data_IF_614533379743
#
_entry.id   IF_614533379743
#
_cell.length_a   1.000
_cell.length_b   1.000
_cell.length_c   1.000
_cell.angle_alpha   90.00
_cell.angle_beta   90.00
_cell.angle_gamma   90.00
#
_symmetry.space_group_name_H-M   'P 1'
#
loop_
_entity.id
_entity.type
_entity.pdbx_description
1 polymer ?
#
# COMPACT_ATOMS: atom_id res chain seq x y z
N UNK A 1 11.11 -29.06 21.01
CA UNK A 1 10.57 -28.89 22.07
C UNK A 1 9.69 -27.83 22.25
N UNK A 2 9.57 -26.58 21.07
CA UNK A 2 8.84 -25.37 20.94
C UNK A 2 9.59 -24.10 21.70
N UNK A 3 10.81 -24.21 21.95
CA UNK A 3 11.25 -22.93 22.57
C UNK A 3 11.47 -22.14 20.97
N UNK A 4 11.47 -21.14 21.42
CA UNK A 4 12.34 -20.17 20.46
C UNK A 4 13.48 -19.80 20.41
N UNK A 5 14.09 -19.62 19.12
CA UNK A 5 15.25 -19.12 19.50
C UNK A 5 16.19 -18.35 20.02
N UNK A 6 17.35 -18.46 20.76
CA UNK A 6 17.81 -17.63 21.78
C UNK A 6 18.59 -16.87 21.03
N UNK A 7 18.58 -15.67 21.65
CA UNK A 7 19.52 -14.20 20.99
C UNK A 7 19.19 -13.29 19.63
N UNK A 8 17.55 -13.69 19.78
CA UNK A 8 16.76 -13.47 17.82
C UNK A 8 17.34 -12.01 18.21
N UNK A 9 17.96 -11.57 17.04
CA UNK A 9 17.61 -10.72 16.25
C UNK A 9 16.23 -10.62 14.55
N UNK A 10 15.54 -9.57 14.68
CA UNK A 10 14.63 -9.55 13.81
C UNK A 10 15.19 -9.54 12.20
N UNK A 11 16.16 -8.87 12.54
CA UNK A 11 17.23 -8.53 10.91
C UNK A 11 18.37 -9.39 10.44
N UNK A 12 18.34 -10.38 11.18
CA UNK A 12 19.80 -11.39 11.19
C UNK A 12 19.10 -13.13 11.36
N UNK A 13 18.77 -13.06 12.50
CA UNK A 13 17.97 -14.84 12.58
C UNK A 13 17.08 -15.23 12.06
N UNK A 14 17.54 -16.56 11.12
CA UNK A 14 16.21 -17.37 9.99
C UNK A 14 16.37 -16.78 8.84
N UNK A 15 17.30 -15.94 9.09
CA UNK A 15 17.75 -15.30 7.01
C UNK A 15 17.83 -16.15 6.15
N UNK A 16 17.46 -16.38 5.05
CA UNK A 16 17.44 -17.49 4.02
C UNK A 16 17.44 -19.21 4.49
N UNK A 17 17.12 -19.43 6.01
CA UNK A 17 16.78 -20.43 6.27
C UNK A 17 15.42 -20.59 7.00
N UNK A 18 14.52 -19.65 7.44
CA UNK A 18 13.24 -19.36 8.10
C UNK A 18 12.17 -18.55 7.29
N UNK A 19 13.08 -17.49 7.09
CA UNK A 19 12.65 -16.78 5.88
C UNK A 19 13.26 -16.80 4.30
N UNK A 20 12.26 -16.56 3.42
CA UNK A 20 12.50 -16.09 1.67
C UNK A 20 13.28 -15.06 1.67
N UNK A 21 14.29 -14.64 1.37
CA UNK A 21 14.53 -13.40 0.90
C UNK A 21 14.14 -11.85 1.67
N UNK A 22 13.99 -12.01 2.96
CA UNK A 22 14.25 -11.45 3.76
C UNK A 22 14.03 -11.50 5.15
N UNK A 23 13.69 -10.88 6.03
CA UNK A 23 14.00 -11.24 7.48
C UNK A 23 12.61 -11.29 8.29
N UNK A 24 12.71 -11.22 9.96
CA UNK A 24 11.86 -11.41 10.41
C UNK A 24 10.98 -10.37 10.71
N UNK A 25 11.64 -9.10 11.08
CA UNK A 25 11.10 -8.07 10.77
C UNK A 25 10.28 -7.45 9.75
N UNK A 26 10.38 -7.69 8.63
CA UNK A 26 9.74 -7.46 7.37
C UNK A 26 8.16 -8.71 7.02
N UNK A 27 8.82 -10.08 7.54
CA UNK A 27 7.99 -11.31 7.53
C UNK A 27 6.67 -10.97 8.18
N UNK A 28 7.02 -10.20 9.68
CA UNK A 28 6.14 -9.64 10.67
C UNK A 28 4.68 -9.34 10.28
N UNK A 29 5.32 -8.63 8.78
CA UNK A 29 3.77 -8.18 8.54
C UNK A 29 2.91 -8.30 7.09
N UNK A 30 3.50 -9.69 7.69
CA UNK A 30 2.72 -10.70 6.46
C UNK A 30 1.72 -11.26 6.68
N UNK A 31 0.60 -10.82 7.13
CA UNK A 31 -0.52 -11.64 7.93
C UNK A 31 -1.55 -10.77 6.95
N UNK A 32 -1.86 -11.01 5.61
CA UNK A 32 -2.86 -10.22 4.81
C UNK A 32 -4.29 -10.08 5.18
N UNK A 33 -4.83 -11.80 5.56
CA UNK A 33 -6.01 -11.94 5.69
C UNK A 33 -6.60 -11.27 6.77
N UNK A 34 -5.83 -11.05 8.28
CA UNK A 34 -6.21 -10.31 9.15
C UNK A 34 -5.18 -9.27 10.06
N UNK A 35 -5.00 -8.24 9.46
CA UNK A 35 -3.94 -7.38 9.82
C UNK A 35 -5.06 -6.48 10.97
N UNK A 36 -6.13 -6.24 11.16
CA UNK A 36 -6.78 -5.59 12.52
C UNK A 36 -6.10 -6.47 13.72
N UNK A 37 -6.28 -7.81 13.89
CA UNK A 37 -5.61 -8.97 14.74
C UNK A 37 -4.23 -8.63 14.79
N UNK A 38 -3.59 -8.89 14.03
CA UNK A 38 -2.15 -8.72 14.20
C UNK A 38 -1.36 -6.96 14.34
N UNK A 39 -2.41 -5.76 14.47
CA UNK A 39 -2.73 -4.68 15.31
C UNK A 39 -2.55 -4.96 16.38
N UNK A 40 -3.11 -5.55 16.85
CA UNK A 40 -3.90 -5.77 18.05
C UNK A 40 -2.89 -7.05 19.14
N UNK A 41 -2.56 -7.44 18.10
CA UNK A 41 -1.51 -8.61 18.94
C UNK A 41 -0.27 -7.91 19.12
N UNK A 42 0.30 -6.93 18.12
CA UNK A 42 1.76 -6.18 18.64
C UNK A 42 1.46 -4.77 19.29
N UNK A 43 0.55 -4.39 19.56
CA UNK A 43 -0.20 -3.26 19.98
C UNK A 43 0.08 -1.90 18.89
N UNK A 44 -1.13 -1.60 18.42
CA UNK A 44 -1.22 -0.47 17.78
C UNK A 44 -0.14 1.03 17.53
N UNK A 45 0.53 1.07 18.37
CA UNK A 45 1.14 2.26 18.69
C UNK A 45 2.85 1.54 18.18
N UNK A 46 2.55 0.48 19.11
CA UNK A 46 4.03 -0.16 18.40
C UNK A 46 4.45 -0.64 17.02
N UNK A 47 3.71 -0.95 16.21
CA UNK A 47 2.89 -1.04 14.99
C UNK A 47 3.05 -0.19 13.87
N UNK A 48 1.83 1.04 14.46
CA UNK A 48 2.45 2.24 13.72
C UNK A 48 4.19 2.62 13.68
N UNK A 49 4.48 2.80 15.10
CA UNK A 49 6.13 3.15 15.41
C UNK A 49 6.97 2.45 14.78
N UNK A 50 7.06 0.87 14.53
CA UNK A 50 7.94 0.35 13.25
C UNK A 50 7.54 0.46 12.24
N UNK A 51 6.34 0.32 11.85
CA UNK A 51 6.87 0.80 10.37
C UNK A 51 6.97 1.82 9.88
N UNK A 52 6.18 3.18 10.62
CA UNK A 52 6.41 4.78 10.22
C UNK A 52 8.42 4.57 10.68
N UNK A 53 8.79 3.88 11.29
CA UNK A 53 10.57 4.12 11.52
C UNK A 53 11.00 3.65 10.29
N UNK A 54 10.51 2.28 10.20
CA UNK A 54 11.10 1.36 8.84
C UNK A 54 11.13 2.42 7.52
N UNK A 55 10.06 3.37 7.00
CA UNK A 55 9.58 4.27 5.95
C UNK A 55 10.36 5.26 6.08
N UNK A 56 11.17 5.69 7.64
CA UNK A 56 11.90 6.66 7.57
C UNK A 56 13.13 5.98 7.10
N UNK A 57 13.90 5.08 7.99
CA UNK A 57 14.96 4.81 7.07
C UNK A 57 15.11 4.33 6.01
N UNK A 58 13.91 4.00 5.19
CA UNK A 58 14.59 3.27 3.76
C UNK A 58 13.84 4.33 2.82
N UNK A 59 13.39 5.23 3.22
CA UNK A 59 13.16 6.48 2.19
C UNK A 59 13.94 7.23 1.36
N UNK A 60 15.37 7.81 2.86
CA UNK A 60 16.70 7.85 1.59
C UNK A 60 17.20 7.30 1.19
N UNK A 61 17.03 5.93 1.11
CA UNK A 61 17.61 4.79 -0.32
C UNK A 61 16.53 4.70 -1.39
N UNK A 62 15.56 5.12 -1.35
CA UNK A 62 14.46 5.14 -2.31
C UNK A 62 14.17 3.70 -2.28
N UNK A 63 13.80 3.58 -1.59
CA UNK A 63 13.60 2.03 -1.09
C UNK A 63 14.35 1.07 -1.56
N UNK A 64 15.07 0.89 -2.14
CA UNK A 64 16.08 -0.16 -2.87
C UNK A 64 17.43 0.11 -1.98
N UNK A 65 17.40 -1.34 -0.97
CA UNK A 65 18.69 -1.25 -0.35
C UNK A 65 20.29 -1.37 -1.58
N UNK A 66 21.14 -0.76 -1.13
CA UNK A 66 22.31 -0.42 -1.43
C UNK A 66 23.15 -2.04 -1.39
N UNK A 67 23.30 -2.64 -2.91
CA UNK A 67 23.96 -4.12 -2.75
C UNK A 67 23.62 -5.16 -3.06
N UNK A 68 22.06 -5.25 -2.92
CA UNK A 68 21.43 -6.64 -2.68
C UNK A 68 21.47 -6.96 -1.21
N UNK A 69 21.42 -5.88 -0.19
CA UNK A 69 21.64 -6.00 1.25
C UNK A 69 19.69 -5.77 2.10
N UNK A 70 19.33 -6.24 1.10
CA UNK A 70 17.86 -6.44 1.24
C UNK A 70 17.13 -6.43 2.93
N UNK A 71 17.82 -7.56 3.58
CA UNK A 71 18.44 -8.00 4.61
C UNK A 71 18.60 -6.63 6.01
N UNK A 72 19.11 -5.84 5.75
CA UNK A 72 19.54 -4.64 6.38
C UNK A 72 18.73 -3.41 6.05
N UNK A 73 17.51 -3.33 5.66
CA UNK A 73 16.57 -2.60 5.48
C UNK A 73 15.16 -3.14 5.49
N UNK A 74 14.41 -2.28 6.61
CA UNK A 74 13.43 -2.54 7.18
C UNK A 74 12.20 -2.35 5.74
N UNK A 75 12.10 -1.45 4.86
CA UNK A 75 11.31 -1.37 4.03
C UNK A 75 11.62 -1.64 2.35
N UNK A 76 11.66 -2.44 1.85
CA UNK A 76 11.99 -2.87 0.46
C UNK A 76 11.38 -2.91 -0.75
N UNK A 77 11.50 -1.80 -1.54
CA UNK A 77 10.38 -1.59 -2.69
C UNK A 77 9.93 -2.49 -3.76
N UNK A 78 11.41 -3.32 -3.64
CA UNK A 78 12.17 -3.70 -4.98
C UNK A 78 12.13 -5.22 -4.18
N UNK A 79 10.98 -5.61 -3.03
CA UNK A 79 10.78 -7.23 -2.81
C UNK A 79 9.51 -6.95 -1.90
N UNK A 80 8.89 -8.41 -2.57
CA UNK A 80 7.71 -8.27 -2.69
C UNK A 80 7.17 -8.84 -1.27
N UNK A 81 7.78 -8.90 -0.17
CA UNK A 81 7.40 -8.94 1.01
C UNK A 81 7.34 -7.22 1.59
N UNK A 82 7.78 -6.46 1.22
CA UNK A 82 7.66 -5.02 1.68
C UNK A 82 6.45 -4.10 1.03
N UNK A 83 5.59 -4.52 -0.06
CA UNK A 83 5.06 -4.30 -1.46
C UNK A 83 3.49 -3.47 -0.35
N UNK A 84 3.60 -4.37 0.57
CA UNK A 84 2.10 -3.80 1.53
C UNK A 84 2.51 -3.03 2.55
N UNK A 85 3.45 -2.79 2.91
CA UNK A 85 3.85 -2.00 3.99
C UNK A 85 3.40 -0.64 4.12
N UNK A 86 2.73 -0.34 2.77
CA UNK A 86 2.45 1.23 2.97
C UNK A 86 0.45 1.30 3.32
N UNK A 87 0.26 0.01 2.77
CA UNK A 87 -1.44 -0.04 3.13
C UNK A 87 -1.75 -0.58 4.08
N UNK A 88 -0.79 -1.07 5.09
CA UNK A 88 -1.16 -1.59 6.48
C UNK A 88 -1.80 -0.37 7.75
N UNK A 89 -1.41 0.84 7.21
CA UNK A 89 -1.68 2.23 8.07
C UNK A 89 -2.85 2.61 7.77
N UNK A 90 -3.56 2.09 6.68
CA UNK A 90 -5.22 2.07 6.44
C UNK A 90 -5.84 1.45 7.99
N UNK A 91 -5.23 0.06 7.66
CA UNK A 91 -5.74 -0.92 9.31
C UNK A 91 -5.51 -0.71 10.32
N UNK A 92 -4.28 0.20 10.53
CA UNK A 92 -4.00 0.37 11.79
C UNK A 92 -4.69 1.39 12.00
N UNK A 93 -5.25 2.18 11.44
CA UNK A 93 -6.27 3.74 11.28
C UNK A 93 -5.88 4.90 11.47
N UNK A 94 -4.20 4.83 10.76
CA UNK A 94 -3.49 5.88 9.83
C UNK A 94 -4.12 6.11 8.33
N UNK A 95 -4.73 6.28 8.09
CA UNK A 95 -4.91 6.27 6.51
C UNK A 95 -4.40 7.69 5.68
N UNK A 96 -3.64 8.62 6.02
CA UNK A 96 -2.86 9.84 5.75
C UNK A 96 -1.68 9.23 6.06
N UNK A 97 -0.89 8.31 6.61
CA UNK A 97 0.49 7.69 6.51
C UNK A 97 0.46 7.23 5.17
N UNK A 98 -0.78 6.72 4.72
CA UNK A 98 -0.54 4.71 3.99
C UNK A 98 -0.63 6.15 2.05
N UNK A 99 -1.35 7.33 2.31
CA UNK A 99 -1.51 8.21 0.89
C UNK A 99 0.11 8.58 1.31
N UNK A 100 0.57 9.21 2.39
CA UNK A 100 1.64 9.77 2.54
C UNK A 100 3.25 8.71 1.74
N UNK A 101 3.25 7.28 2.30
CA UNK A 101 4.17 6.55 2.12
C UNK A 101 4.07 6.20 0.86
N UNK A 102 2.86 5.87 0.22
CA UNK A 102 2.51 5.11 -0.82
C UNK A 102 3.59 6.00 -2.09
N UNK A 103 2.68 7.46 -1.72
CA UNK A 103 3.40 8.41 -2.68
C UNK A 103 4.79 8.84 -2.47
N UNK A 104 5.59 8.61 -1.64
CA UNK A 104 6.73 8.48 -1.28
C UNK A 104 7.41 7.23 -2.21
N UNK A 105 6.85 6.19 -2.32
CA UNK A 105 7.47 5.19 -2.96
C UNK A 105 7.16 5.43 -4.95
N UNK A 106 5.63 5.73 -4.53
CA UNK A 106 5.76 6.56 -6.53
C UNK A 106 6.55 6.98 -7.05
N UNK A 107 6.96 7.99 -6.14
CA UNK A 107 8.29 9.33 -6.38
C UNK A 107 9.99 9.01 -6.15
N UNK A 108 10.28 7.94 -5.20
CA UNK A 108 11.32 7.69 -5.02
C UNK A 108 11.94 6.46 -5.58
N UNK A 109 11.28 5.13 -5.65
CA UNK A 109 11.49 3.90 -6.07
C UNK A 109 11.69 3.94 -7.65
N UNK A 110 10.14 4.25 -8.27
CA UNK A 110 9.52 4.24 -9.63
C UNK A 110 10.34 5.16 -10.74
N UNK A 111 11.08 5.02 -12.12
CA UNK A 111 11.28 6.11 -13.07
C UNK A 111 10.30 6.02 -14.18
N UNK A 112 11.57 6.07 -15.18
CA UNK A 112 10.76 6.13 -16.81
C UNK A 112 11.61 6.05 -17.37
N UNK A 113 12.84 6.11 -16.92
CA UNK A 113 13.95 5.87 -18.51
C UNK A 113 14.15 4.25 -18.40
N UNK A 114 15.32 4.00 -19.81
CA UNK A 114 15.04 2.41 -20.01
C UNK A 114 16.13 1.76 -18.81
N UNK A 115 17.12 2.35 -18.82
CA UNK A 115 17.88 2.25 -17.63
C UNK A 115 17.49 2.34 -15.50
N UNK A 116 16.31 2.81 -15.69
CA UNK A 116 16.44 3.60 -14.40
C UNK A 116 14.64 3.27 -13.72
N UNK A 117 13.87 2.46 -14.56
CA UNK A 117 12.61 2.53 -14.54
C UNK A 117 12.04 1.90 -12.93
N UNK A 118 12.82 0.84 -12.79
CA UNK A 118 13.37 0.23 -11.38
C UNK A 118 14.20 0.05 -11.04
N UNK A 119 14.17 -0.03 -9.66
CA UNK A 119 15.55 0.25 -9.02
C UNK A 119 16.10 -1.61 -8.38
N UNK A 120 15.42 -2.52 -8.86
CA UNK A 120 15.68 -3.52 -8.52
C UNK A 120 14.61 -4.67 -9.50
N UNK A 121 14.21 -6.34 -9.28
CA UNK A 121 13.66 -6.86 -10.91
C UNK A 121 12.49 -6.64 -10.39
N UNK A 122 11.88 -6.50 -11.59
CA UNK A 122 10.40 -6.57 -11.67
C UNK A 122 9.21 -7.02 -11.61
N UNK A 123 9.99 -8.10 -11.99
CA UNK A 123 9.18 -9.74 -11.41
C UNK A 123 8.15 -9.68 -12.05
N UNK A 124 8.07 -10.24 -13.52
CA UNK A 124 6.78 -10.68 -14.58
C UNK A 124 5.06 -10.03 -14.36
N UNK A 125 5.48 -8.20 -14.04
CA UNK A 125 4.60 -7.65 -13.96
C UNK A 125 4.08 -7.54 -12.49
N UNK A 126 4.60 -7.48 -11.03
CA UNK A 126 4.64 -7.61 -10.26
C UNK A 126 4.85 -5.88 -9.72
N UNK A 127 5.92 -5.33 -10.32
CA UNK A 127 6.59 -3.94 -9.40
C UNK A 127 6.08 -2.87 -10.26
N UNK A 128 5.13 -3.17 -11.84
CA UNK A 128 4.69 -2.78 -12.74
C UNK A 128 2.91 -2.39 -12.51
N UNK A 129 2.33 -3.37 -12.12
CA UNK A 129 1.10 -3.86 -11.11
C UNK A 129 1.05 -2.81 -9.90
N UNK A 130 1.59 -3.03 -9.08
CA UNK A 130 2.20 -2.67 -7.82
C UNK A 130 1.80 -0.49 -8.21
N UNK A 131 2.54 -0.47 -9.67
CA UNK A 131 3.03 1.09 -9.85
C UNK A 131 1.64 2.09 -10.27
N UNK A 132 0.86 0.74 -10.87
CA UNK A 132 -0.47 1.05 -11.52
C UNK A 132 -1.64 1.44 -10.54
N UNK A 133 -1.90 0.06 -9.76
CA UNK A 133 -2.65 0.34 -8.88
C UNK A 133 -2.48 1.26 -7.96
N UNK A 134 -1.45 1.30 -7.19
CA UNK A 134 -0.79 2.93 -6.51
C UNK A 134 -1.01 4.05 -7.21
N UNK A 135 -0.68 4.48 -8.37
CA UNK A 135 -0.77 5.52 -9.45
C UNK A 135 -2.54 5.92 -9.03
N UNK A 136 -3.46 4.77 -9.03
CA UNK A 136 -5.18 4.92 -9.08
C UNK A 136 -5.13 5.28 -8.06
N UNK A 137 -4.50 5.34 -6.67
CA UNK A 137 -4.63 5.80 -5.62
C UNK A 137 -5.38 4.02 -4.84
N UNK A 138 -5.00 3.24 -5.38
CA UNK A 138 -5.90 1.28 -5.11
C UNK A 138 -5.06 0.96 -4.55
N UNK A 139 -5.52 0.02 -3.49
CA UNK A 139 -4.32 -1.09 -3.34
C UNK A 139 -5.70 -2.32 -3.11
N UNK A 140 -4.88 -3.55 -2.98
CA UNK A 140 -5.91 -4.74 -2.26
C UNK A 140 -4.57 -5.25 -1.46
N UNK A 141 -4.96 -5.16 -0.04
CA UNK A 141 -3.70 -5.95 0.93
C UNK A 141 -3.65 -7.08 0.84
N UNK A 142 -4.84 -8.21 1.08
CA UNK A 142 -4.99 -9.51 0.95
C UNK A 142 -5.12 -10.19 -0.64
N UNK A 143 -4.83 -9.08 -1.92
CA UNK A 143 -4.69 -9.91 -2.98
C UNK A 143 -6.00 -10.02 -3.32
N UNK A 144 -7.11 -9.55 -2.95
CA UNK A 144 -8.28 -10.22 -3.17
C UNK A 144 -9.01 -11.14 -3.04
N UNK A 145 -8.18 -11.91 -1.84
CA UNK A 145 -8.80 -13.45 -1.79
C UNK A 145 -9.60 -13.49 -0.89
N UNK A 146 -10.51 -12.34 -0.68
CA UNK A 146 -11.10 -12.73 0.77
C UNK A 146 -12.71 -12.66 -0.36
N UNK A 147 -13.67 -13.67 0.41
CA UNK A 147 -15.08 -13.78 -0.79
C UNK A 147 -15.41 -12.44 -1.04
N UNK A 148 -15.39 -11.50 -0.31
CA UNK A 148 -16.43 -10.18 -0.48
C UNK A 148 -14.61 -9.50 -0.79
N UNK A 149 -14.12 -9.38 -1.88
CA UNK A 149 -13.15 -8.09 -1.77
C UNK A 149 -13.36 -6.60 -2.13
N UNK A 150 -12.53 -6.05 -1.24
CA UNK A 150 -12.22 -4.50 -1.48
C UNK A 150 -11.33 -3.51 -1.82
N UNK A 151 -10.99 -2.71 -2.56
CA UNK A 151 -10.56 -2.05 -2.70
C UNK A 151 -10.34 -0.96 -1.96
N UNK A 152 -9.34 -0.54 -1.30
CA UNK A 152 -8.77 0.17 -0.45
C UNK A 152 -7.82 1.60 -1.21
N UNK A 153 -8.34 2.67 -0.54
CA UNK A 153 -7.88 3.75 -0.83
C UNK A 153 -6.54 4.33 -0.28
N UNK A 154 -6.02 4.88 -0.93
CA UNK A 154 -4.75 5.45 -0.68
C UNK A 154 -4.72 6.80 -1.93
N UNK A 155 -3.35 7.22 -2.03
CA UNK A 155 -3.42 8.89 -2.39
C UNK A 155 -2.97 8.35 -4.54
N UNK A 156 -3.84 8.89 -5.12
CA UNK A 156 -4.08 9.30 -6.70
C UNK A 156 -2.76 9.83 -7.09
N UNK A 157 -2.45 10.07 -8.45
CA UNK A 157 -1.18 10.31 -8.88
C UNK A 157 -2.21 11.39 -10.04
N UNK A 158 -3.11 11.31 -10.41
CA UNK A 158 -4.10 12.13 -11.39
C UNK A 158 -4.83 12.30 -10.70
N UNK A 159 -5.40 13.43 -11.43
CA UNK A 159 -6.77 13.96 -11.14
C UNK A 159 -7.57 13.02 -11.76
N UNK A 160 -7.81 12.84 -12.68
CA UNK A 160 -8.88 11.72 -13.29
C UNK A 160 -7.98 10.82 -13.69
N UNK A 161 -8.57 9.68 -13.68
CA UNK A 161 -8.67 7.94 -14.53
C UNK A 161 -9.81 7.39 -14.47
N UNK A 162 -9.98 6.63 -16.00
CA UNK A 162 -10.46 6.00 -16.30
C UNK A 162 -10.44 4.38 -16.19
N UNK A 163 -11.25 3.89 -15.97
CA UNK A 163 -10.88 2.31 -16.24
C UNK A 163 -11.86 1.62 -17.05
N UNK A 164 -11.53 1.37 -18.53
CA UNK A 164 -12.22 0.92 -19.24
C UNK A 164 -13.04 -0.76 -18.93
N UNK A 165 -13.99 -1.00 -18.72
CA UNK A 165 -14.29 -2.41 -18.46
C UNK A 165 -15.24 -3.18 -19.27
N UNK A 166 -15.86 -2.03 -20.19
CA UNK A 166 -16.42 -2.32 -21.51
C UNK A 166 -17.52 -3.54 -21.58
N UNK A 167 -17.89 -4.11 -20.45
CA UNK A 167 -19.01 -4.63 -20.19
C UNK A 167 -18.58 -5.94 -20.43
N UNK A 168 -17.71 -6.25 -20.26
CA UNK A 168 -16.67 -7.91 -20.06
C UNK A 168 -17.00 -8.66 -18.71
N UNK A 169 -17.48 -9.67 -18.89
CA UNK A 169 -17.78 -10.62 -17.90
C UNK A 169 -19.02 -10.05 -17.40
N UNK A 170 -19.83 -9.38 -17.76
CA UNK A 170 -21.16 -8.88 -17.00
C UNK A 170 -20.96 -7.56 -15.95
N UNK A 171 -19.51 -6.70 -16.03
CA UNK A 171 -19.13 -5.32 -15.89
C UNK A 171 -19.99 -4.82 -16.01
N UNK A 172 -19.61 -3.16 -15.57
CA UNK A 172 -20.22 -2.26 -16.35
C UNK A 172 -19.55 -1.37 -17.13
N UNK A 173 -19.34 -0.46 -17.73
CA UNK A 173 -19.10 0.53 -18.93
C UNK A 173 -17.42 0.76 -18.89
N UNK A 174 -17.52 1.52 -17.41
CA UNK A 174 -16.45 2.65 -17.04
C UNK A 174 -16.49 2.85 -15.87
N UNK A 175 -15.46 2.38 -14.79
CA UNK A 175 -15.12 3.06 -13.60
C UNK A 175 -14.63 4.49 -13.51
N UNK A 176 -14.59 5.55 -12.74
CA UNK A 176 -14.41 6.80 -13.08
C UNK A 176 -13.49 7.36 -11.63
N UNK A 177 -11.92 7.32 -11.93
CA UNK A 177 -11.61 8.16 -10.49
C UNK A 177 -11.35 9.25 -10.96
N UNK A 178 -12.16 10.09 -9.57
CA UNK A 178 -11.83 11.63 -9.72
C UNK A 178 -11.09 12.13 -8.61
N UNK A 179 -10.10 12.90 -8.93
CA UNK A 179 -9.20 13.52 -7.38
C UNK A 179 -8.82 14.63 -7.67
N UNK A 180 -9.97 15.59 -7.07
CA UNK A 180 -9.98 16.99 -7.65
C UNK A 180 -8.66 17.82 -6.51
N UNK A 181 -8.08 18.29 -7.32
CA UNK A 181 -6.55 18.98 -6.83
C UNK A 181 -5.81 17.95 -6.65
N UNK A 182 -5.53 16.15 -7.33
CA UNK A 182 -4.39 16.27 -6.73
C UNK A 182 -2.73 16.22 -7.48
N UNK A 183 -2.01 16.58 -6.68
CA UNK A 183 -0.87 16.50 -7.42
C UNK A 183 0.01 15.91 -6.42
N UNK A 184 1.32 16.50 -6.47
CA UNK A 184 2.51 16.38 -5.85
C UNK A 184 2.56 16.87 -4.41
N UNK A 185 2.14 18.42 -4.36
CA UNK A 185 1.71 18.67 -2.92
C UNK A 185 0.78 18.30 -2.37
N UNK A 186 -0.56 17.83 -3.23
CA UNK A 186 -2.08 17.32 -2.75
C UNK A 186 -1.87 16.24 -2.73
N UNK A 187 -1.55 15.21 -1.62
CA UNK A 187 -2.04 14.06 -1.48
C UNK A 187 -2.08 13.28 -0.71
N UNK A 188 -3.16 14.20 0.07
CA UNK A 188 -3.89 14.01 1.30
C UNK A 188 -5.40 13.72 0.55
N UNK A 189 -6.42 12.79 0.90
CA UNK A 189 -7.74 12.32 1.38
C UNK A 189 -8.21 13.32 2.31
N UNK A 190 -8.99 14.52 1.39
CA UNK A 190 -9.95 15.24 2.79
C UNK A 190 -11.33 15.13 2.69
N UNK A 191 -12.03 14.17 1.42
CA UNK A 191 -13.36 13.35 1.90
C UNK A 191 -13.36 13.00 0.21
N UNK A 192 -14.36 11.55 0.22
CA UNK A 192 -14.68 11.04 -0.78
C UNK A 192 -15.89 10.57 -1.17
N UNK A 193 -16.57 10.43 -2.26
CA UNK A 193 -17.47 10.28 -2.92
C UNK A 193 -17.84 8.87 -3.28
N UNK A 194 -18.30 7.65 -3.62
CA UNK A 194 -18.95 6.57 -4.05
C UNK A 194 -19.86 6.58 -4.81
N UNK A 195 -20.28 6.70 -5.98
CA UNK A 195 -21.11 7.03 -6.85
C UNK A 195 -22.38 8.25 -6.16
N UNK A 196 -21.58 9.27 -5.95
CA UNK A 196 -22.55 10.39 -5.45
C UNK A 196 -22.67 10.53 -3.62
N UNK A 197 -22.43 9.53 -3.19
CA UNK A 197 -22.81 8.88 -2.19
C UNK A 197 -21.65 9.16 -1.35
N UNK A 198 -21.41 9.86 -0.01
CA UNK A 198 -20.22 10.04 1.07
C UNK A 198 -19.44 8.98 1.51
N UNK A 199 -18.31 8.50 1.26
CA UNK A 199 -17.74 7.62 1.37
C UNK A 199 -16.74 8.55 2.52
N UNK A 200 -16.80 7.47 4.19
CA UNK A 200 -16.35 7.75 5.24
C UNK A 200 -15.21 6.77 5.76
N UNK A 201 -15.25 5.95 5.05
CA UNK A 201 -14.41 4.84 5.05
C UNK A 201 -12.61 4.90 4.04
N UNK A 202 -12.08 4.13 4.55
CA UNK A 202 -10.40 3.99 3.45
C UNK A 202 -10.96 2.87 2.28
N UNK A 203 -12.18 2.05 2.43
CA UNK A 203 -12.12 1.15 1.61
C UNK A 203 -13.87 0.75 1.24
N UNK A 204 -13.87 -0.08 0.00
CA UNK A 204 -15.19 0.06 -0.59
C UNK A 204 -14.95 -1.56 -1.81
N UNK A 205 -16.41 -2.08 -1.44
CA UNK A 205 -16.26 -3.40 -1.69
C UNK A 205 -15.49 -3.22 -3.62
N UNK A 206 -14.94 -4.30 -4.22
CA UNK A 206 -14.46 -4.33 -5.64
C UNK A 206 -15.76 -4.48 -6.52
N UNK A 207 -16.65 -5.37 -5.89
CA UNK A 207 -17.78 -5.34 -6.74
C UNK A 207 -18.53 -3.87 -6.90
N UNK A 208 -18.30 -2.39 -6.15
CA UNK A 208 -18.81 -1.49 -6.79
C UNK A 208 -18.02 -1.08 -7.75
N UNK A 209 -16.88 -1.07 -8.03
CA UNK A 209 -15.98 -0.59 -9.29
C UNK A 209 -16.36 -1.38 -10.39
N UNK A 210 -16.75 -2.94 -10.50
CA UNK A 210 -16.73 -3.52 -11.11
C UNK A 210 -18.26 -3.04 -11.92
N UNK A 211 -19.32 -3.21 -10.97
CA UNK A 211 -19.90 -2.28 -11.50
C UNK A 211 -20.48 -1.02 -12.53
N UNK A 212 -19.25 -0.15 -12.41
CA UNK A 212 -19.09 1.11 -13.32
C UNK A 212 -19.17 1.85 -12.15
N UNK A 213 -19.39 3.61 -12.54
CA UNK A 213 -19.36 4.81 -11.89
C UNK A 213 -18.32 5.46 -11.82
N UNK A 214 -18.31 6.04 -10.31
CA UNK A 214 -17.45 7.14 -9.66
C UNK A 214 -16.56 7.27 -8.17
N UNK A 215 -15.74 6.98 -8.26
CA UNK A 215 -14.81 7.31 -7.04
C UNK A 215 -14.59 9.34 -6.88
N UNK A 216 -15.22 9.99 -6.16
CA UNK A 216 -14.88 11.47 -6.52
C UNK A 216 -13.87 11.18 -5.29
N UNK A 217 -12.64 12.31 -5.03
CA UNK A 217 -11.83 12.31 -3.93
C UNK A 217 -11.82 14.02 -4.02
N UNK A 218 -11.49 14.37 -3.20
CA UNK A 218 -11.43 15.97 -2.58
C UNK A 218 -9.46 15.78 -2.17
N UNK A 219 -8.62 16.52 -2.86
CA UNK A 219 -7.21 16.12 -2.29
C UNK A 219 -6.81 17.43 -1.72
N UNK A 220 -6.05 17.66 -0.75
CA UNK A 220 -5.07 18.78 0.24
C UNK A 220 -3.63 18.28 0.70
N UNK A 221 -3.33 19.54 0.90
CA UNK A 221 -1.93 19.30 1.35
C UNK A 221 -1.27 19.00 2.49
N UNK A 222 -2.49 18.93 3.41
CA UNK A 222 -1.97 18.55 4.86
C UNK A 222 -3.34 17.39 5.06
N UNK A 223 -2.69 15.87 5.99
CA UNK A 223 -3.64 14.98 6.22
C UNK A 223 -4.79 15.18 7.09
N UNK A 224 -5.79 14.99 6.44
CA UNK A 224 -7.30 14.68 7.33
C UNK A 224 -7.25 13.73 8.45
N UNK A 225 -7.27 13.69 9.39
CA UNK A 225 -6.78 12.86 10.73
C UNK A 225 -8.06 12.28 10.97
N UNK A 226 -9.26 12.65 10.40
CA UNK A 226 -10.92 12.42 10.21
C UNK A 226 -11.24 11.47 9.37
N UNK A 227 -10.91 12.03 8.19
CA UNK A 227 -11.42 10.95 6.98
C UNK A 227 -10.70 9.12 6.90
N UNK A 228 -11.47 8.70 6.66
CA UNK A 228 -11.38 7.44 6.43
C UNK A 228 -11.24 6.12 7.52
N UNK A 229 -11.59 6.44 8.94
CA UNK A 229 -11.76 6.03 10.23
C UNK A 229 -12.59 4.97 10.20
N UNK A 230 -13.74 5.15 9.47
CA UNK A 230 -14.72 4.08 9.36
C UNK A 230 -14.35 2.88 8.61
N UNK A 231 -14.48 1.76 9.69
CA UNK A 231 -14.08 0.22 8.82
C UNK A 231 -15.77 -0.13 8.27
#
# INVERSE_FOLDING_TARGET
DGSFEKDFDPFVTGVNEHYVEGNAWQLTFFVPQDVPELVKMIGKDRFLSRLSEGFRESEGWRYNAPGERYGDFPVVQGNQQSMHFAFLFNWAGEPWQTQKWSRSILERYYGYGAGDAYLGDEDQGQMSAWFIMAALGLFQTDGGCNINPVYEIASPLYEKATINLENRYGRGKQFVIKANGASRINKYVQSAKLNGKPLDSFKFPAANLLKGGMLELEMGDKPNYKWGLKK
#
